data_IF_975756487824
#
_entry.id   IF_975756487824
#
_cell.length_a   1.000
_cell.length_b   1.000
_cell.length_c   1.000
_cell.angle_alpha   90.00
_cell.angle_beta   90.00
_cell.angle_gamma   90.00
#
_symmetry.space_group_name_H-M   'P 1'
#
loop_
_entity.id
_entity.type
_entity.pdbx_description
1 polymer ?
#
# COMPACT_ATOMS: atom_id res chain seq x y z
N UNK A 1 -47.02 11.88 2.26
CA UNK A 1 -46.18 12.90 2.50
C UNK A 1 -46.50 13.69 4.35
N UNK A 2 -45.51 13.33 4.22
CA UNK A 2 -44.61 12.75 6.13
C UNK A 2 -43.71 13.42 6.04
N UNK A 3 -43.66 14.42 6.82
CA UNK A 3 -42.20 15.08 7.19
C UNK A 3 -41.63 15.07 8.00
N UNK A 4 -40.47 14.47 8.11
CA UNK A 4 -39.95 14.05 9.32
C UNK A 4 -38.89 15.47 9.79
N UNK A 5 -39.03 16.13 10.70
CA UNK A 5 -38.47 17.24 11.13
C UNK A 5 -37.77 16.60 12.44
N UNK A 6 -36.55 16.56 12.18
CA UNK A 6 -35.22 15.35 13.43
C UNK A 6 -34.38 17.07 13.53
N UNK A 7 -34.45 17.42 15.28
CA UNK A 7 -34.04 18.81 15.64
C UNK A 7 -32.32 18.53 15.49
N UNK A 8 -31.66 19.81 15.51
CA UNK A 8 -30.04 19.56 15.56
C UNK A 8 -29.95 20.10 17.19
N UNK A 9 -29.12 19.66 18.01
CA UNK A 9 -28.31 20.02 19.18
C UNK A 9 -27.37 21.06 18.10
N UNK A 10 -27.39 22.40 18.90
CA UNK A 10 -26.15 23.06 18.43
C UNK A 10 -25.31 23.17 20.25
N UNK A 11 -23.93 22.54 19.61
CA UNK A 11 -23.57 22.44 21.28
C UNK A 11 -22.24 23.73 20.82
N UNK A 12 -22.66 24.87 21.43
CA UNK A 12 -21.58 26.18 21.65
C UNK A 12 -21.20 25.34 23.11
N UNK A 13 -20.13 25.41 22.86
CA UNK A 13 -18.70 25.37 23.78
C UNK A 13 -17.93 26.65 23.52
N UNK A 14 -18.00 27.35 24.41
CA UNK A 14 -17.08 28.27 24.96
C UNK A 14 -15.69 28.71 24.65
N UNK A 15 -14.78 30.19 25.26
CA UNK A 15 -13.86 30.56 25.02
C UNK A 15 -13.04 29.92 25.90
N UNK A 16 -11.33 30.01 25.64
CA UNK A 16 -10.37 30.17 27.22
C UNK A 16 -8.90 29.88 26.20
N UNK A 17 -8.37 31.20 25.67
CA UNK A 17 -7.22 31.85 26.29
C UNK A 17 -5.85 30.53 26.62
N UNK A 18 -4.97 30.70 26.34
CA UNK A 18 -3.59 31.34 26.46
C UNK A 18 -2.22 31.22 25.78
N UNK A 19 -2.05 32.21 25.68
CA UNK A 19 -0.24 32.27 24.79
C UNK A 19 0.89 31.27 26.43
N UNK A 20 2.08 31.08 25.13
CA UNK A 20 3.12 31.03 25.83
C UNK A 20 3.76 30.15 26.61
N UNK A 21 4.71 29.52 26.49
CA UNK A 21 5.22 28.84 27.37
C UNK A 21 6.76 28.33 26.31
N UNK A 22 7.64 29.24 26.51
CA UNK A 22 9.05 29.20 25.59
C UNK A 22 10.22 28.86 26.80
N UNK A 23 10.80 27.54 26.69
CA UNK A 23 11.15 27.01 28.09
C UNK A 23 12.25 26.21 27.61
N UNK A 24 13.60 26.89 26.71
CA UNK A 24 14.90 26.15 26.33
C UNK A 24 15.79 25.72 28.15
N UNK A 25 16.17 24.67 28.53
CA UNK A 25 17.22 24.68 29.50
C UNK A 25 17.82 23.00 29.23
N UNK A 26 19.17 23.31 28.68
CA UNK A 26 20.23 22.62 28.29
C UNK A 26 19.96 21.79 29.82
N UNK A 27 20.94 20.48 29.72
CA UNK A 27 22.22 19.38 30.13
C UNK A 27 22.12 18.23 29.82
N UNK A 28 22.76 17.97 29.24
CA UNK A 28 23.87 16.97 28.89
C UNK A 28 25.12 17.42 30.05
N UNK A 29 26.20 16.24 30.02
CA UNK A 29 26.63 14.90 29.85
C UNK A 29 26.68 14.12 30.78
N UNK A 30 27.63 12.78 30.43
CA UNK A 30 28.46 11.77 30.83
C UNK A 30 27.89 10.82 31.78
N UNK A 31 27.95 9.24 31.63
CA UNK A 31 29.66 8.55 31.09
C UNK A 31 29.42 7.39 31.13
N UNK A 32 30.64 7.21 30.70
CA UNK A 32 30.93 5.63 29.75
C UNK A 32 30.66 4.15 30.71
N UNK A 33 30.83 3.24 29.97
CA UNK A 33 31.27 1.81 30.05
C UNK A 33 31.07 0.67 29.61
N UNK A 34 31.62 1.01 27.57
CA UNK A 34 32.54 -0.15 27.67
C UNK A 34 31.93 -1.71 28.62
N UNK A 35 31.47 -3.03 27.13
CA UNK A 35 32.19 -3.81 27.21
C UNK A 35 32.50 -4.81 26.02
N UNK A 36 33.50 -5.16 25.82
CA UNK A 36 34.10 -5.91 24.61
C UNK A 36 33.90 -7.54 24.51
N UNK A 37 34.67 -7.81 23.46
CA UNK A 37 34.87 -9.52 23.30
C UNK A 37 33.44 -9.97 22.05
N UNK A 38 33.91 -9.67 21.33
CA UNK A 38 35.01 -10.97 20.11
C UNK A 38 34.10 -12.51 20.28
N UNK A 39 34.05 -13.42 19.48
CA UNK A 39 34.83 -13.26 18.16
C UNK A 39 34.15 -14.63 17.65
N UNK A 40 34.23 -14.89 16.37
CA UNK A 40 34.51 -16.35 15.44
C UNK A 40 32.89 -17.44 15.71
N UNK A 41 32.89 -18.37 14.44
CA UNK A 41 34.01 -18.33 13.68
C UNK A 41 33.24 -19.01 12.36
N UNK A 42 33.65 -19.76 11.16
CA UNK A 42 33.16 -19.98 9.62
C UNK A 42 32.51 -21.38 9.40
N UNK A 43 32.22 -21.27 8.30
CA UNK A 43 31.96 -22.70 7.36
C UNK A 43 30.75 -22.62 6.03
N UNK A 44 31.64 -22.04 5.34
CA UNK A 44 31.53 -22.86 4.01
C UNK A 44 30.88 -23.56 2.99
N UNK A 45 29.44 -23.47 2.09
CA UNK A 45 30.39 -23.82 0.85
C UNK A 45 29.50 -25.16 0.48
N UNK A 46 28.61 -25.33 -0.40
CA UNK A 46 28.01 -25.37 -1.55
C UNK A 46 27.31 -25.68 -2.76
N UNK A 47 27.12 -25.18 -3.62
CA UNK A 47 26.81 -25.21 -5.05
C UNK A 47 25.86 -26.84 -5.00
N UNK A 48 24.75 -26.62 -6.14
CA UNK A 48 24.74 -26.78 -7.64
C UNK A 48 23.53 -27.91 -7.84
N UNK A 49 22.86 -26.93 -8.64
CA UNK A 49 21.69 -27.10 -9.84
C UNK A 49 21.03 -28.57 -10.13
N UNK A 50 20.04 -29.04 -10.05
CA UNK A 50 19.19 -30.00 -10.60
C UNK A 50 17.65 -29.57 -11.30
N UNK A 51 17.68 -28.86 -11.76
CA UNK A 51 15.96 -29.22 -12.38
C UNK A 51 15.38 -30.58 -12.77
N UNK A 52 14.23 -31.08 -12.78
CA UNK A 52 13.92 -31.36 -13.88
C UNK A 52 12.18 -30.71 -14.38
N UNK A 53 12.36 -30.30 -15.30
CA UNK A 53 11.03 -30.32 -16.10
C UNK A 53 10.69 -31.25 -16.63
N UNK A 54 8.59 -31.52 -16.39
CA UNK A 54 8.39 -32.13 -17.13
C UNK A 54 6.28 -32.41 -17.27
N UNK A 55 5.72 -31.36 -17.92
CA UNK A 55 4.27 -31.87 -17.92
C UNK A 55 3.36 -30.70 -17.71
N UNK A 56 3.80 -30.22 -19.03
CA UNK A 56 2.54 -29.45 -19.57
C UNK A 56 1.18 -30.08 -20.60
N UNK A 57 0.11 -29.34 -19.34
CA UNK A 57 -1.13 -30.38 -20.62
C UNK A 57 -1.78 -28.68 -20.30
N UNK A 58 -2.09 -28.97 -21.56
CA UNK A 58 -3.15 -27.75 -22.02
C UNK A 58 -4.40 -27.60 -21.92
N UNK A 59 -4.56 -26.60 -21.27
CA UNK A 59 -6.56 -26.13 -21.87
C UNK A 59 -6.42 -24.81 -22.14
N UNK A 60 -7.02 -24.36 -23.29
CA UNK A 60 -7.05 -23.23 -23.58
C UNK A 60 -8.52 -22.71 -23.39
N UNK A 61 -8.69 -22.13 -22.29
CA UNK A 61 -9.99 -21.18 -22.44
C UNK A 61 -9.49 -19.71 -22.17
N UNK A 62 -9.61 -18.54 -23.40
CA UNK A 62 -9.44 -16.96 -22.83
C UNK A 62 -10.02 -16.76 -22.03
N UNK A 63 -9.18 -17.08 -20.88
CA UNK A 63 -9.56 -16.82 -19.15
C UNK A 63 -8.30 -15.74 -19.04
N UNK A 64 -8.97 -13.72 -19.52
CA UNK A 64 -8.17 -12.90 -19.25
C UNK A 64 -6.87 -13.41 -17.80
N UNK A 65 -5.77 -13.14 -18.75
CA UNK A 65 -4.76 -13.94 -17.89
C UNK A 65 -3.98 -12.77 -17.11
N UNK A 66 -4.14 -13.04 -15.44
CA UNK A 66 -3.86 -11.69 -14.70
C UNK A 66 -2.39 -11.78 -14.87
N UNK A 67 -1.81 -10.21 -14.74
CA UNK A 67 -0.25 -9.51 -15.40
C UNK A 67 -0.20 -10.09 -13.76
N UNK A 68 1.27 -10.49 -13.80
CA UNK A 68 2.17 -10.61 -12.43
C UNK A 68 2.22 -9.77 -12.08
N UNK A 69 3.18 -9.20 -10.83
CA UNK A 69 4.01 -7.97 -10.61
C UNK A 69 5.17 -8.25 -10.18
N UNK A 70 6.68 -8.74 -10.44
CA UNK A 70 7.35 -8.75 -9.46
C UNK A 70 7.56 -7.82 -7.93
N UNK A 71 7.18 -8.91 -7.47
CA UNK A 71 7.88 -8.63 -5.66
C UNK A 71 9.01 -7.74 -5.26
N UNK A 72 8.83 -6.77 -5.11
CA UNK A 72 9.91 -5.06 -5.17
C UNK A 72 9.31 -4.85 -4.18
N UNK A 73 8.46 -4.48 -3.49
CA UNK A 73 8.36 -4.23 -2.46
C UNK A 73 7.93 -4.05 -0.69
N UNK A 74 8.12 -3.82 0.27
CA UNK A 74 8.39 -4.15 1.99
C UNK A 74 7.15 -4.62 2.51
N UNK A 75 6.21 -3.75 1.63
CA UNK A 75 5.13 -4.13 2.51
C UNK A 75 3.72 -4.81 1.44
N UNK A 76 3.89 -4.98 0.15
CA UNK A 76 2.81 -5.71 -0.74
C UNK A 76 3.92 -6.35 -1.63
N UNK A 77 3.46 -7.77 -1.71
CA UNK A 77 3.71 -8.86 -2.95
C UNK A 77 2.91 -9.85 -2.97
N UNK A 78 3.25 -10.31 -4.26
CA UNK A 78 2.77 -11.81 -4.61
C UNK A 78 1.20 -11.11 -5.52
N UNK A 79 1.52 -9.78 -6.52
CA UNK A 79 0.29 -9.04 -6.88
C UNK A 79 0.28 -9.79 -8.33
N UNK A 80 -0.91 -9.53 -8.69
CA UNK A 80 -2.00 -10.27 -9.51
C UNK A 80 -3.05 -8.91 -10.69
N UNK A 81 -2.73 -8.65 -11.46
CA UNK A 81 -3.63 -7.69 -12.05
C UNK A 81 -4.42 -8.30 -12.85
N UNK A 82 -5.95 -8.23 -13.28
CA UNK A 82 -6.87 -8.38 -14.32
C UNK A 82 -7.87 -7.22 -14.51
N UNK A 83 -8.13 -7.44 -15.15
CA UNK A 83 -9.62 -6.28 -16.28
C UNK A 83 -8.50 -5.50 -17.19
N UNK A 84 -9.57 -4.34 -17.51
CA UNK A 84 -8.76 -3.14 -18.53
C UNK A 84 -10.41 -2.46 -18.84
N UNK A 85 -9.98 -1.29 -19.26
CA UNK A 85 -10.49 -0.03 -19.50
C UNK A 85 -11.64 0.05 -18.65
N UNK A 86 -10.42 0.83 -17.48
CA UNK A 86 -11.11 1.32 -16.17
C UNK A 86 -11.99 0.56 -15.14
N UNK A 87 -11.41 -1.22 -15.55
CA UNK A 87 -12.28 -1.93 -14.31
C UNK A 87 -11.40 -2.80 -14.40
N UNK A 88 -10.80 -2.88 -13.14
CA UNK A 88 -9.76 -3.25 -12.71
C UNK A 88 -9.62 -4.32 -11.20
N UNK A 89 -9.23 -5.47 -11.12
CA UNK A 89 -9.21 -6.60 -9.70
C UNK A 89 -7.78 -6.73 -9.66
N UNK A 90 -7.22 -6.13 -8.57
CA UNK A 90 -5.61 -6.33 -8.51
C UNK A 90 -5.94 -7.24 -6.76
N UNK A 91 -5.20 -8.08 -6.87
CA UNK A 91 -4.62 -9.16 -5.80
C UNK A 91 -3.21 -9.25 -5.01
N UNK A 92 -3.03 -9.77 -4.03
CA UNK A 92 -2.03 -9.70 -3.16
C UNK A 92 -2.26 -9.73 -1.88
N UNK A 93 -1.22 -10.10 -1.13
CA UNK A 93 -0.78 -9.80 0.17
C UNK A 93 -0.38 -8.94 0.21
N UNK A 94 -0.83 -7.93 1.53
CA UNK A 94 0.38 -6.68 2.21
C UNK A 94 0.34 -7.27 3.72
N UNK A 95 1.65 -6.49 4.63
CA UNK A 95 1.82 -6.94 5.31
C UNK A 95 1.95 -5.28 6.09
N UNK A 96 0.60 -4.91 6.14
CA UNK A 96 0.39 -3.11 6.58
C UNK A 96 -0.06 -3.34 7.66
N UNK A 97 0.14 -2.34 8.57
CA UNK A 97 -0.03 -1.77 10.23
C UNK A 97 -2.17 -2.26 10.09
N UNK A 98 -2.59 -2.50 11.33
CA UNK A 98 -3.75 -2.81 10.95
C UNK A 98 -4.46 -3.76 10.04
N UNK A 99 -4.06 -4.01 8.53
CA UNK A 99 -4.56 -4.09 7.21
C UNK A 99 -4.60 -3.11 6.79
N UNK A 100 -4.74 -1.81 7.39
CA UNK A 100 -5.42 -0.80 6.41
C UNK A 100 -3.99 -0.12 5.35
N UNK A 101 -4.39 0.45 4.43
CA UNK A 101 -3.39 0.82 3.18
C UNK A 101 -4.60 2.03 2.16
N UNK A 102 -3.39 2.91 1.81
CA UNK A 102 -4.21 3.51 0.51
C UNK A 102 -4.09 3.18 -0.84
N UNK A 103 -5.09 3.84 -2.05
CA UNK A 103 -4.41 3.43 -3.40
C UNK A 103 -5.63 5.01 -3.64
N UNK A 104 -3.85 4.64 -4.73
CA UNK A 104 -4.44 6.39 -5.60
C UNK A 104 -4.30 5.85 -7.34
N UNK A 105 -5.01 6.27 -8.14
CA UNK A 105 -5.29 5.66 -9.41
C UNK A 105 -4.85 7.01 -10.25
N UNK A 106 -4.18 7.18 -11.27
CA UNK A 106 -3.82 8.53 -11.76
C UNK A 106 -3.35 8.42 -13.52
N UNK A 107 -3.50 9.32 -14.35
CA UNK A 107 -2.87 9.05 -15.33
C UNK A 107 -1.33 9.89 -15.60
N UNK A 108 -1.24 10.60 -14.85
CA UNK A 108 0.37 10.87 -14.66
C UNK A 108 -0.17 12.42 -14.92
N UNK A 109 -0.85 12.90 -14.84
CA UNK A 109 -0.91 14.26 -15.02
C UNK A 109 -2.66 14.78 -13.31
N UNK A 110 -3.43 13.70 -13.38
CA UNK A 110 -4.77 13.80 -12.66
C UNK A 110 -5.02 12.13 -11.81
N UNK A 111 -5.11 12.28 -10.26
CA UNK A 111 -5.30 11.44 -9.86
C UNK A 111 -7.41 11.35 -10.07
N UNK A 112 -7.98 10.04 -10.97
CA UNK A 112 -9.05 9.44 -11.21
C UNK A 112 -9.51 9.00 -9.96
N UNK A 113 -8.82 8.32 -9.43
CA UNK A 113 -9.64 7.45 -7.60
C UNK A 113 -8.31 7.37 -6.82
N UNK A 114 -9.20 7.65 -6.13
CA UNK A 114 -8.09 7.83 -4.70
C UNK A 114 -9.27 6.92 -3.64
N UNK A 115 -8.16 6.69 -2.22
CA UNK A 115 -8.93 6.07 -1.43
C UNK A 115 -8.42 5.19 -0.26
N UNK A 116 -8.88 4.56 0.94
CA UNK A 116 -8.56 3.45 1.28
C UNK A 116 -9.03 1.92 1.11
N UNK A 117 -8.41 0.99 1.57
CA UNK A 117 -8.83 -0.47 1.46
C UNK A 117 -8.21 -1.09 2.69
N UNK A 118 -9.24 -1.89 2.71
CA UNK A 118 -8.49 -3.20 4.28
C UNK A 118 -7.71 -4.69 3.37
N UNK A 119 -6.90 -5.00 3.91
CA UNK A 119 -6.39 -6.24 3.93
C UNK A 119 -7.43 -7.64 4.57
N UNK A 120 -7.63 -8.75 4.80
CA UNK A 120 -7.96 -9.76 5.52
C UNK A 120 -7.32 -9.42 6.54
N UNK A 121 -5.59 -9.11 7.09
CA UNK A 121 -5.37 -8.90 8.57
C UNK A 121 -4.41 -7.85 8.58
N UNK A 122 -3.90 -7.59 9.48
CA UNK A 122 -2.63 -6.72 9.56
C UNK A 122 -1.59 -7.56 10.12
N UNK A 123 -0.46 -6.26 9.76
CA UNK A 123 0.76 -6.66 10.11
C UNK A 123 1.00 -7.32 11.57
N UNK A 124 2.99 -7.90 12.04
CA UNK A 124 3.15 -8.46 10.76
C UNK A 124 3.23 -9.49 10.44
N UNK A 125 2.16 -10.11 10.09
CA UNK A 125 1.85 -10.55 8.88
C UNK A 125 1.25 -10.50 7.63
N UNK A 126 1.38 -11.71 6.48
CA UNK A 126 1.10 -11.23 5.45
C UNK A 126 -0.12 -11.87 5.29
N UNK A 127 -1.41 -10.73 5.11
CA UNK A 127 -3.24 -11.10 4.60
C UNK A 127 -2.94 -10.96 2.99
N UNK A 128 -3.82 -12.19 2.75
CA UNK A 128 -4.29 -11.63 1.62
C UNK A 128 -5.42 -9.86 1.02
N UNK A 129 -5.24 -9.55 0.30
CA UNK A 129 -6.44 -8.41 0.15
C UNK A 129 -6.79 -8.63 -1.62
N UNK A 130 -8.20 -7.86 -1.89
CA UNK A 130 -8.77 -7.67 -3.31
C UNK A 130 -9.42 -6.45 -3.59
N UNK A 131 -8.24 -5.91 -3.99
CA UNK A 131 -8.62 -4.15 -4.80
C UNK A 131 -9.75 -4.23 -6.02
N UNK A 132 -10.90 -3.35 -5.92
CA UNK A 132 -11.71 -3.31 -7.06
C UNK A 132 -12.13 -2.27 -7.25
N UNK A 133 -11.27 -1.44 -8.27
CA UNK A 133 -11.03 -0.03 -9.08
C UNK A 133 -12.35 -0.52 -10.38
N UNK A 134 -12.97 0.67 -10.58
CA UNK A 134 -13.88 1.27 -11.12
C UNK A 134 -13.67 2.65 -11.37
N UNK A 135 -13.52 2.85 -12.96
CA UNK A 135 -13.08 4.05 -13.38
C UNK A 135 -14.26 4.46 -14.56
N UNK A 136 -14.65 5.71 -14.37
CA UNK A 136 -16.00 5.68 -15.80
C UNK A 136 -15.05 6.01 -17.05
N UNK A 137 -15.73 5.99 -17.81
CA UNK A 137 -14.75 6.10 -18.88
C UNK A 137 -14.39 6.67 -19.77
N UNK A 138 -15.38 8.10 -19.36
CA UNK A 138 -15.34 9.23 -19.72
C UNK A 138 -14.23 10.24 -19.26
N UNK A 139 -13.43 9.61 -18.03
CA UNK A 139 -13.09 10.00 -17.15
C UNK A 139 -10.95 9.29 -17.98
N UNK A 140 -11.02 8.34 -18.32
CA UNK A 140 -10.05 7.63 -19.16
C UNK A 140 -9.48 8.86 -20.19
N UNK A 141 -7.96 8.30 -19.80
CA UNK A 141 -7.61 9.61 -20.90
C UNK A 141 -7.40 8.61 -22.21
N UNK A 142 -7.31 9.33 -23.05
CA UNK A 142 -7.81 9.12 -24.59
C UNK A 142 -6.10 8.24 -24.47
N UNK A 143 -4.88 8.54 -24.31
CA UNK A 143 -3.27 8.23 -24.63
C UNK A 143 -2.90 8.00 -23.27
N UNK A 144 -1.73 7.27 -23.27
CA UNK A 144 -1.05 7.67 -21.58
C UNK A 144 -0.90 5.70 -20.77
N UNK A 145 -1.19 6.17 -19.58
CA UNK A 145 -1.00 4.79 -18.90
C UNK A 145 -1.25 5.12 -17.52
N UNK A 146 -2.28 4.20 -17.08
CA UNK A 146 -3.07 4.47 -16.28
C UNK A 146 -2.30 3.68 -14.78
N UNK A 147 -1.68 4.04 -13.93
CA UNK A 147 -0.95 3.80 -13.10
C UNK A 147 -1.55 3.59 -11.46
N UNK A 148 -1.41 2.65 -10.92
CA UNK A 148 -1.99 2.39 -9.95
C UNK A 148 -0.90 2.85 -8.85
N UNK A 149 -0.95 3.61 -7.59
CA UNK A 149 0.07 3.41 -6.17
C UNK A 149 -0.52 2.72 -5.44
N UNK A 150 -0.02 2.15 -4.31
CA UNK A 150 -0.55 1.36 -3.34
C UNK A 150 0.81 1.54 -2.39
N UNK A 151 0.01 2.31 -1.10
CA UNK A 151 1.34 3.25 -0.15
C UNK A 151 0.70 3.21 1.48
N UNK A 152 1.01 2.80 2.12
CA UNK A 152 0.81 3.54 3.96
C UNK A 152 0.69 4.39 4.06
N UNK A 153 -0.09 4.95 4.69
CA UNK A 153 0.20 6.54 5.46
C UNK A 153 0.59 6.09 7.43
N UNK A 154 1.94 6.67 7.23
CA UNK A 154 2.81 6.50 8.88
C UNK A 154 2.06 7.20 9.59
N UNK A 155 1.79 6.53 11.13
CA UNK A 155 0.99 7.00 12.19
C UNK A 155 1.55 8.20 12.38
N UNK A 156 3.20 8.27 12.62
CA UNK A 156 3.81 9.03 13.18
C UNK A 156 3.92 10.69 12.63
N UNK A 157 3.94 10.67 11.82
CA UNK A 157 3.64 11.96 10.52
C UNK A 157 2.90 12.21 9.63
N UNK A 158 2.19 11.12 8.84
CA UNK A 158 0.98 11.17 7.94
C UNK A 158 1.55 11.28 6.67
N UNK A 159 3.40 10.76 6.60
CA UNK A 159 3.53 10.87 5.27
C UNK A 159 3.38 9.01 4.80
N UNK A 160 3.78 9.18 3.30
CA UNK A 160 3.41 8.13 2.13
C UNK A 160 4.84 7.19 2.83
N UNK A 161 4.31 5.49 3.10
CA UNK A 161 5.10 4.71 3.21
C UNK A 161 5.31 3.36 2.33
N UNK A 162 6.19 3.10 2.05
CA UNK A 162 6.19 1.45 1.30
C UNK A 162 5.43 1.43 0.08
N UNK A 163 5.59 2.76 -0.65
CA UNK A 163 4.96 3.04 -1.95
C UNK A 163 5.25 2.19 -2.64
N UNK A 164 4.33 1.84 -3.76
CA UNK A 164 4.64 0.65 -5.02
C UNK A 164 3.60 1.55 -6.21
N UNK A 165 4.09 1.54 -7.68
CA UNK A 165 4.00 2.01 -8.57
C UNK A 165 3.77 0.56 -9.40
N UNK A 166 2.40 0.69 -9.58
CA UNK A 166 1.57 -0.36 -10.52
C UNK A 166 1.60 0.17 -11.95
N UNK A 167 1.78 0.05 -13.27
CA UNK A 167 0.94 0.14 -14.29
C UNK A 167 -0.55 -0.38 -15.03
N UNK A 168 -1.40 -0.20 -14.60
CA UNK A 168 -2.28 -0.87 -15.24
C UNK A 168 -3.02 -1.41 -16.72
N UNK A 169 -2.36 -0.06 -17.33
CA UNK A 169 -2.55 -0.42 -18.66
C UNK A 169 -2.01 0.68 -19.83
N UNK A 170 -1.74 0.43 -20.72
CA UNK A 170 -1.14 1.88 -21.58
C UNK A 170 -2.51 1.85 -22.97
N UNK A 171 -2.87 2.59 -22.77
CA UNK A 171 -4.07 3.74 -24.00
C UNK A 171 -3.07 4.78 -24.80
N UNK A 172 -4.01 3.51 -26.46
CA UNK A 172 -3.67 4.25 -27.39
C UNK A 172 -4.08 5.05 -28.28
#
# INVERSE_FOLDING_TARGET
MRTWIGRIPVFVFILGWSLMGCGASSEAPENQTEDSVEENNAGKKKETRGQPNEGQKTKNTKKDEGRKIPDQNKAFRNLTVIGKAGRYTVKGEARVFEGNYRYAVSDGHDYLAEGSAQAEGGGPDWAPFTLKLEIPADRLPKNGTLTLELYEISPKDGSRENELVIPLERLQ
#
